data_IF_723877256693
#
_entry.id   IF_723877256693
#
_cell.length_a   1.000
_cell.length_b   1.000
_cell.length_c   1.000
_cell.angle_alpha   90.00
_cell.angle_beta   90.00
_cell.angle_gamma   90.00
#
_symmetry.space_group_name_H-M   'P 1'
#
loop_
_entity.id
_entity.type
_entity.pdbx_description
1 polymer ?
#
# COMPACT_ATOMS: atom_id res chain seq x y z
N UNK A 1 -8.06 8.86 41.06
CA UNK A 1 -7.12 7.95 39.69
C UNK A 1 -8.44 7.29 38.89
N UNK A 2 -8.03 8.04 37.41
CA UNK A 2 -9.40 8.10 36.99
C UNK A 2 -8.80 8.39 35.47
N UNK A 3 -7.83 8.39 34.80
CA UNK A 3 -7.06 8.73 33.75
C UNK A 3 -6.70 7.86 32.94
N UNK A 4 -6.89 6.58 32.48
CA UNK A 4 -6.53 5.54 31.69
C UNK A 4 -7.46 4.86 30.78
N UNK A 5 -8.66 5.11 30.78
CA UNK A 5 -9.55 4.42 29.65
C UNK A 5 -9.14 5.22 28.03
N UNK A 6 -8.73 6.42 28.19
CA UNK A 6 -8.62 6.85 26.67
C UNK A 6 -7.75 6.39 26.08
N UNK A 7 -6.47 6.10 26.48
CA UNK A 7 -4.89 6.00 25.51
C UNK A 7 -5.06 5.10 25.24
N UNK A 8 -5.87 3.65 25.55
CA UNK A 8 -5.73 2.22 24.74
C UNK A 8 -6.95 2.43 23.40
N UNK A 9 -7.93 3.82 23.23
CA UNK A 9 -9.08 3.07 22.30
C UNK A 9 -8.05 3.98 21.59
N UNK A 10 -7.46 5.05 21.39
CA UNK A 10 -7.13 5.95 20.42
C UNK A 10 -6.24 5.42 19.83
N UNK A 11 -5.04 4.93 20.80
CA UNK A 11 -3.99 4.55 19.84
C UNK A 11 -4.01 3.07 19.27
N UNK A 12 -5.25 2.18 19.10
CA UNK A 12 -5.58 1.17 18.77
C UNK A 12 -6.19 1.78 17.24
N UNK A 13 -6.92 2.87 17.35
CA UNK A 13 -7.69 3.39 16.03
C UNK A 13 -6.40 4.08 15.21
N UNK A 14 -5.29 4.67 15.95
CA UNK A 14 -4.27 5.22 15.05
C UNK A 14 -3.41 4.26 14.24
N UNK A 15 -3.03 2.97 15.18
CA UNK A 15 -2.44 1.71 14.87
C UNK A 15 -2.77 1.51 13.59
N UNK A 16 -4.51 1.00 13.55
CA UNK A 16 -5.02 0.47 13.04
C UNK A 16 -4.98 1.81 11.37
N UNK A 17 -5.16 2.60 11.83
CA UNK A 17 -5.05 3.72 10.27
C UNK A 17 -3.35 3.49 9.89
N UNK A 18 -2.43 3.29 10.41
CA UNK A 18 -1.12 3.42 10.25
C UNK A 18 -0.67 2.36 9.55
N UNK A 19 -1.11 0.95 10.15
CA UNK A 19 -1.38 -0.15 8.94
C UNK A 19 -2.06 0.30 8.09
N UNK A 20 -3.73 0.46 7.85
CA UNK A 20 -4.07 0.82 6.44
C UNK A 20 -2.81 1.55 5.79
N UNK A 21 -2.63 2.78 5.67
CA UNK A 21 -1.74 3.33 5.20
C UNK A 21 -0.58 2.55 4.78
N UNK A 22 0.21 1.78 5.52
CA UNK A 22 1.57 1.52 5.26
C UNK A 22 1.05 0.07 3.91
N UNK A 23 -0.16 -0.78 4.10
CA UNK A 23 -0.70 -1.76 3.27
C UNK A 23 -0.76 -1.07 1.56
N UNK A 24 -1.52 0.18 1.62
CA UNK A 24 -1.98 0.85 0.42
C UNK A 24 -0.31 1.53 0.05
N UNK A 25 0.15 2.27 0.92
CA UNK A 25 1.03 3.43 0.11
C UNK A 25 2.46 3.05 -0.09
N UNK A 26 2.77 1.44 1.05
CA UNK A 26 3.84 0.78 0.98
C UNK A 26 4.15 0.31 -0.41
N UNK A 27 3.30 -0.59 -0.91
CA UNK A 27 3.74 -1.25 -2.32
C UNK A 27 3.81 0.29 -3.36
N UNK A 28 2.83 1.41 -3.58
CA UNK A 28 2.84 2.35 -4.38
C UNK A 28 4.57 2.98 -4.39
N UNK A 29 4.95 2.99 -3.01
CA UNK A 29 6.24 3.84 -2.96
C UNK A 29 7.17 2.55 -3.54
N UNK A 30 7.27 1.14 -3.35
CA UNK A 30 8.36 0.57 -3.39
C UNK A 30 8.05 0.41 -5.30
N UNK A 31 7.14 0.21 -5.61
CA UNK A 31 6.62 0.46 -7.49
C UNK A 31 7.49 1.67 -7.80
N UNK A 32 7.36 2.49 -6.98
CA UNK A 32 7.94 4.03 -7.52
C UNK A 32 9.75 3.96 -7.21
N UNK A 33 9.66 3.48 -6.66
CA UNK A 33 11.54 3.30 -6.25
C UNK A 33 12.23 2.23 -7.04
N UNK A 34 11.51 1.36 -6.80
CA UNK A 34 12.78 -0.23 -7.62
C UNK A 34 11.91 -0.41 -8.78
N UNK A 35 11.07 0.07 -9.53
CA UNK A 35 9.90 -0.56 -10.97
C UNK A 35 9.99 1.10 -12.02
N UNK A 36 11.11 0.81 -13.04
CA UNK A 36 10.67 2.02 -14.34
C UNK A 36 9.52 2.08 -14.55
N UNK A 37 8.95 0.97 -14.66
CA UNK A 37 7.77 0.76 -15.54
C UNK A 37 6.70 0.97 -14.94
N UNK A 38 6.46 1.75 -13.44
CA UNK A 38 5.71 1.70 -12.74
C UNK A 38 4.94 3.37 -13.78
N UNK A 39 3.59 3.61 -13.04
CA UNK A 39 2.53 4.51 -13.57
C UNK A 39 1.33 4.95 -13.14
N UNK A 40 1.53 6.25 -13.49
CA UNK A 40 -0.55 6.69 -12.37
C UNK A 40 -1.37 5.78 -12.51
N UNK A 41 -1.90 5.28 -13.22
CA UNK A 41 -3.00 4.62 -13.26
C UNK A 41 -3.00 3.58 -12.62
N UNK A 42 -1.70 2.61 -12.16
CA UNK A 42 -1.19 1.93 -11.82
C UNK A 42 -1.26 1.61 -10.08
N UNK A 43 -0.67 3.36 -9.99
CA UNK A 43 0.06 3.43 -8.41
C UNK A 43 -1.91 3.48 -8.17
N UNK A 44 -2.99 4.17 -8.65
CA UNK A 44 -4.17 4.77 -8.43
C UNK A 44 -4.74 3.11 -8.27
N UNK A 45 -5.13 2.42 -9.24
CA UNK A 45 -5.71 1.17 -8.93
C UNK A 45 -5.09 0.07 -7.56
N UNK A 46 -3.98 -0.01 -7.27
CA UNK A 46 -3.12 0.16 -6.45
C UNK A 46 -3.60 0.39 -4.91
N UNK A 47 -3.79 1.70 -4.95
CA UNK A 47 -4.05 2.25 -3.47
C UNK A 47 -5.54 2.02 -3.58
N UNK A 48 -6.41 2.17 -4.41
CA UNK A 48 -8.10 1.57 -4.61
C UNK A 48 -8.09 -0.01 -3.89
N UNK A 49 -7.55 -1.08 -4.94
CA UNK A 49 -7.71 -2.18 -4.92
C UNK A 49 -7.12 -2.84 -3.08
N UNK A 50 -5.95 -2.10 -2.72
CA UNK A 50 -5.26 -2.22 -0.82
C UNK A 50 -6.36 -1.65 -0.39
N UNK A 51 -6.89 -0.54 -0.66
CA UNK A 51 -8.02 0.00 0.67
C UNK A 51 -9.34 -0.54 0.59
N UNK A 52 -9.76 -1.10 -0.65
CA UNK A 52 -10.99 -2.07 -0.51
C UNK A 52 -10.29 -3.10 0.10
N UNK A 53 -9.35 -3.77 0.08
CA UNK A 53 -9.05 -5.12 0.67
C UNK A 53 -9.07 -5.02 1.94
N UNK A 54 -8.19 -4.00 2.68
CA UNK A 54 -8.34 -4.11 3.68
C UNK A 54 -9.59 -3.70 4.77
N UNK A 55 -10.52 -3.53 4.01
CA UNK A 55 -11.97 -2.82 3.90
C UNK A 55 -12.87 -4.72 4.18
N UNK A 56 -12.74 -4.88 3.02
CA UNK A 56 -13.13 -5.94 2.63
C UNK A 56 -12.53 -7.54 3.67
N UNK A 57 -11.28 -7.26 3.71
CA UNK A 57 -10.78 -8.20 5.01
C UNK A 57 -11.05 -7.93 6.85
N UNK A 58 -11.47 -6.85 7.26
CA UNK A 58 -12.08 -6.69 8.19
C UNK A 58 -13.29 -6.64 8.42
N UNK A 59 -14.04 -6.21 7.38
CA UNK A 59 -15.79 -6.37 7.65
C UNK A 59 -15.80 -8.12 6.92
N UNK A 60 -15.30 -8.71 6.27
CA UNK A 60 -15.63 -10.39 5.96
C UNK A 60 -14.75 -11.33 7.01
N UNK A 61 -13.80 -10.95 7.17
CA UNK A 61 -12.65 -12.34 7.24
C UNK A 61 -12.05 -12.13 9.14
N UNK A 62 -12.27 -10.80 9.17
CA UNK A 62 -12.28 -10.42 10.53
C UNK A 62 -13.27 -10.57 11.84
N UNK A 63 -14.61 -10.88 11.23
CA UNK A 63 -15.76 -11.13 11.84
C UNK A 63 -15.54 -12.91 12.36
N UNK A 64 -14.78 -13.78 11.40
CA UNK A 64 -14.34 -14.68 11.97
C UNK A 64 -13.74 -15.05 13.46
N UNK A 65 -13.31 -14.23 13.95
CA UNK A 65 -12.68 -13.74 15.20
C UNK A 65 -10.98 -14.66 15.23
N UNK A 66 -10.01 -13.86 15.75
CA UNK A 66 -8.78 -14.31 16.25
C UNK A 66 -7.45 -13.45 15.24
N UNK A 67 -6.34 -14.48 15.22
CA UNK A 67 -5.05 -13.67 14.69
C UNK A 67 -5.20 -13.09 13.85
N UNK A 68 -6.16 -13.25 12.61
CA UNK A 68 -6.68 -12.61 11.47
C UNK A 68 -6.93 -11.22 11.61
N UNK A 69 -6.96 -10.84 12.83
CA UNK A 69 -6.69 -9.31 12.81
C UNK A 69 -4.98 -8.30 13.19
N UNK A 70 -3.94 -9.19 12.75
CA UNK A 70 -3.15 -9.20 12.79
C UNK A 70 -2.78 -9.08 11.68
N UNK A 71 -3.02 -9.86 10.62
CA UNK A 71 -2.81 -10.28 9.13
C UNK A 71 -3.29 -9.82 8.09
N UNK A 72 -4.59 -8.63 8.43
CA UNK A 72 -4.99 -7.81 7.41
C UNK A 72 -4.21 -6.95 6.77
N UNK A 73 -2.55 -6.28 7.20
CA UNK A 73 -1.73 -5.63 6.28
C UNK A 73 -1.19 -6.69 5.44
N UNK A 74 -0.26 -8.03 5.35
CA UNK A 74 0.20 -8.53 4.45
C UNK A 74 -0.89 -8.62 3.01
N UNK A 75 -2.16 -9.34 3.18
CA UNK A 75 -3.22 -9.74 2.19
C UNK A 75 -3.29 -8.46 1.55
N UNK A 76 -3.65 -7.22 2.13
CA UNK A 76 -3.71 -5.90 1.45
C UNK A 76 -2.37 -5.22 0.48
N UNK A 77 -1.63 -5.37 1.45
CA UNK A 77 -0.25 -5.48 1.09
C UNK A 77 -0.19 -5.91 -0.44
N UNK A 78 -0.14 -7.36 -0.27
CA UNK A 78 0.17 -7.86 -1.97
C UNK A 78 -1.19 -7.80 -3.09
N UNK A 79 -1.84 -8.12 -2.21
CA UNK A 79 -2.89 -7.54 -3.67
C UNK A 79 -2.87 -6.07 -4.30
N UNK A 80 -2.57 -5.05 -3.21
CA UNK A 80 -2.27 -3.86 -3.71
C UNK A 80 -0.54 -4.05 -4.76
N UNK A 81 0.16 -4.73 -4.20
CA UNK A 81 1.28 -4.55 -5.21
C UNK A 81 0.86 -5.65 -6.72
N UNK A 82 0.31 -6.52 -6.84
CA UNK A 82 -0.60 -7.22 -7.70
C UNK A 82 -1.29 -6.30 -8.52
N UNK A 83 -2.28 -5.36 -7.73
CA UNK A 83 -2.71 -4.77 -8.81
C UNK A 83 -1.84 -4.07 -9.24
N UNK A 84 -0.58 -2.81 -8.69
CA UNK A 84 -0.14 -1.83 -9.46
C UNK A 84 0.35 -2.71 -10.30
N UNK A 85 1.42 -3.53 -10.24
CA UNK A 85 1.85 -4.53 -11.49
C UNK A 85 0.94 -4.95 -12.75
N UNK A 86 -0.08 -5.35 -12.39
CA UNK A 86 -0.84 -5.88 -13.50
C UNK A 86 -1.60 -4.50 -14.48
N UNK A 87 -2.20 -3.57 -13.91
CA UNK A 87 -2.38 -2.80 -14.20
C UNK A 87 -1.30 -1.76 -14.42
N UNK A 88 -0.06 -1.12 -14.39
CA UNK A 88 0.81 -0.74 -14.80
C UNK A 88 1.86 -1.49 -15.97
N UNK A 89 1.18 -2.97 -16.51
CA UNK A 89 1.58 -3.96 -17.00
C UNK A 89 0.71 -3.55 -18.72
N UNK A 90 -0.89 -3.71 -18.03
CA UNK A 90 -1.84 -3.47 -19.03
C UNK A 90 -1.84 -2.11 -19.54
N UNK A 91 -1.92 -1.09 -19.01
CA UNK A 91 -2.17 0.78 -19.14
C UNK A 91 -0.42 0.92 -20.27
N UNK A 92 -1.09 2.18 -20.45
CA UNK A 92 0.59 2.62 -21.35
C UNK A 92 1.38 2.78 -20.69
N UNK A 93 2.77 2.67 -20.97
CA UNK A 93 4.21 3.19 -20.60
C UNK A 93 4.27 4.55 -19.84
N UNK A 94 4.78 4.90 -18.71
CA UNK A 94 5.00 6.02 -18.46
C UNK A 94 5.93 6.80 -19.32
N UNK A 95 5.67 8.28 -19.45
CA UNK A 95 5.95 9.49 -20.07
C UNK A 95 7.72 9.07 -20.45
N UNK A 96 8.47 9.67 -21.62
CA UNK A 96 9.48 9.11 -21.54
C UNK A 96 10.60 9.92 -20.52
N UNK A 97 9.75 10.94 -20.09
CA UNK A 97 10.88 11.96 -19.23
C UNK A 97 10.48 11.95 -17.86
N UNK A 98 9.75 10.61 -17.59
CA UNK A 98 9.51 10.09 -15.85
C UNK A 98 10.42 8.73 -15.69
N UNK A 99 10.71 8.63 -17.30
CA UNK A 99 11.24 7.41 -17.56
C UNK A 99 13.04 7.49 -17.38
N UNK A 100 13.39 8.46 -17.81
CA UNK A 100 15.05 9.30 -18.27
C UNK A 100 15.26 9.96 -16.99
N UNK A 101 14.25 10.65 -15.78
CA UNK A 101 14.58 11.26 -14.61
C UNK A 101 14.69 9.83 -13.53
N UNK A 102 13.89 8.79 -13.77
CA UNK A 102 14.00 7.46 -13.10
C UNK A 102 15.51 6.98 -12.95
N UNK A 103 16.14 7.06 -14.26
CA UNK A 103 17.69 6.33 -15.27
C UNK A 103 18.75 7.77 -14.49
N UNK A 104 18.29 8.49 -14.26
CA UNK A 104 19.13 9.74 -14.55
C UNK A 104 19.37 9.72 -12.45
N UNK A 105 18.20 9.44 -11.85
CA UNK A 105 18.63 9.19 -9.95
C UNK A 105 18.90 8.00 -10.01
N UNK A 106 18.83 6.91 -10.74
CA UNK A 106 19.15 5.43 -10.77
C UNK A 106 20.54 5.61 -10.49
N UNK A 107 21.40 6.52 -11.73
CA UNK A 107 22.93 6.20 -12.25
C UNK A 107 23.63 6.86 -10.94
N UNK A 108 22.79 8.18 -10.47
CA UNK A 108 23.34 8.97 -9.18
C UNK A 108 23.62 8.00 -7.58
N UNK A 109 22.67 7.39 -7.45
CA UNK A 109 22.37 6.24 -6.41
C UNK A 109 24.13 5.34 -6.56
N UNK A 110 23.97 5.27 -8.07
CA UNK A 110 25.19 3.93 -8.31
C UNK A 110 26.44 4.32 -8.25
N UNK A 111 26.92 5.98 -7.99
CA UNK A 111 27.82 6.60 -8.06
C UNK A 111 28.76 6.75 -6.28
#
# INVERSE_FOLDING_TARGET
MCRSRLDSSVFRVVSFAWAGFGATFGPVMLAALFWKRSNKQGAIAGMIAGGVMVFLWKFVIANLGGIFAIYELLPAFLTAVIAIVIVSLVTSAPEKEITEEFDSVSAEIHQ
#
